data_IF_208524978376
#
_entry.id   IF_208524978376
#
_cell.length_a   1.000
_cell.length_b   1.000
_cell.length_c   1.000
_cell.angle_alpha   90.00
_cell.angle_beta   90.00
_cell.angle_gamma   90.00
#
_symmetry.space_group_name_H-M   'P 1'
#
loop_
_entity.id
_entity.type
_entity.pdbx_description
1 polymer ?
#
# COMPACT_ATOMS: atom_id res chain seq x y z
N UNK A 1 21.25 -25.86 -12.77
CA UNK A 1 20.70 -24.43 -12.44
C UNK A 1 19.27 -25.14 -12.77
N UNK A 2 18.60 -24.02 -11.55
CA UNK A 2 16.98 -24.61 -11.45
C UNK A 2 16.28 -23.46 -12.77
N UNK A 3 15.28 -24.02 -12.72
CA UNK A 3 14.25 -23.61 -14.24
C UNK A 3 13.26 -22.65 -13.41
N UNK A 4 12.96 -21.68 -13.23
CA UNK A 4 11.91 -20.68 -12.68
C UNK A 4 10.67 -20.73 -14.36
N UNK A 5 9.45 -21.31 -13.69
CA UNK A 5 8.45 -21.08 -14.32
C UNK A 5 7.48 -19.90 -13.42
N UNK A 6 7.46 -18.79 -14.65
CA UNK A 6 6.60 -17.88 -14.00
C UNK A 6 5.28 -17.64 -14.53
N UNK A 7 4.22 -17.32 -13.50
CA UNK A 7 2.92 -17.01 -13.92
C UNK A 7 1.95 -16.42 -13.44
N UNK A 8 1.63 -15.32 -14.15
CA UNK A 8 0.64 -14.22 -13.55
C UNK A 8 -0.70 -14.46 -13.08
N UNK A 9 -0.87 -14.14 -12.80
CA UNK A 9 -2.66 -14.07 -11.90
C UNK A 9 -3.05 -12.67 -12.52
N UNK A 10 -4.64 -13.14 -13.13
CA UNK A 10 -4.83 -12.20 -14.30
C UNK A 10 -6.01 -11.50 -13.54
N UNK A 11 -6.16 -11.85 -12.20
CA UNK A 11 -7.27 -10.66 -11.91
C UNK A 11 -7.06 -9.63 -10.86
N UNK A 12 -7.43 -8.56 -12.18
CA UNK A 12 -7.49 -7.24 -11.16
C UNK A 12 -8.31 -6.84 -9.69
N UNK A 13 -9.12 -7.89 -9.25
CA UNK A 13 -9.48 -7.96 -8.30
C UNK A 13 -8.97 -8.45 -7.07
N UNK A 14 -7.75 -8.89 -7.52
CA UNK A 14 -6.85 -9.94 -6.16
C UNK A 14 -5.71 -9.14 -6.62
N UNK A 15 -5.51 -7.78 -6.26
CA UNK A 15 -4.87 -6.79 -6.30
C UNK A 15 -4.20 -6.68 -4.43
N UNK A 16 -2.89 -7.32 -4.18
CA UNK A 16 -1.94 -7.51 -2.93
C UNK A 16 -1.88 -6.51 -2.78
N UNK A 17 -2.28 -5.58 -1.53
CA UNK A 17 -1.81 -3.97 -1.58
C UNK A 17 0.00 -4.07 -0.56
N UNK A 18 0.96 -3.41 -1.52
CA UNK A 18 2.04 -3.25 -1.00
C UNK A 18 1.74 -2.09 0.31
N UNK A 19 2.21 -1.86 1.32
CA UNK A 19 2.15 -0.50 2.47
C UNK A 19 3.52 -0.71 2.55
N UNK A 20 4.19 1.07 2.77
CA UNK A 20 5.29 1.40 2.84
C UNK A 20 5.09 2.60 3.73
N UNK A 21 5.36 1.98 4.78
CA UNK A 21 5.21 3.06 6.19
C UNK A 21 6.57 4.05 6.46
N UNK A 22 6.27 5.19 6.50
CA UNK A 22 7.02 6.60 6.62
C UNK A 22 8.30 5.90 8.42
N UNK A 23 7.45 5.65 9.47
CA UNK A 23 7.74 5.35 10.55
C UNK A 23 8.91 3.60 10.39
N UNK A 24 9.69 3.68 10.28
CA UNK A 24 10.31 2.79 10.61
C UNK A 24 10.51 0.99 10.25
N UNK A 25 10.91 0.06 11.26
CA UNK A 25 10.61 -1.44 10.89
C UNK A 25 9.60 -1.64 12.49
N UNK A 26 8.67 -2.55 11.87
CA UNK A 26 8.07 -3.41 13.19
C UNK A 26 9.80 -4.27 13.92
N UNK A 27 9.26 -4.13 15.18
CA UNK A 27 10.36 -4.96 16.05
C UNK A 27 9.70 -6.25 16.19
N UNK A 28 10.63 -7.04 15.86
CA UNK A 28 10.23 -8.47 15.32
C UNK A 28 9.51 -9.29 16.30
N UNK A 29 8.84 -8.61 17.69
CA UNK A 29 8.10 -9.53 18.57
C UNK A 29 6.97 -9.03 19.02
N UNK A 30 6.78 -8.07 18.00
CA UNK A 30 5.41 -7.22 18.35
C UNK A 30 4.22 -7.50 17.40
N UNK A 31 3.07 -8.50 17.83
CA UNK A 31 2.59 -8.72 17.23
C UNK A 31 1.57 -7.27 16.42
N UNK A 32 1.63 -6.43 15.28
CA UNK A 32 0.76 -5.32 15.59
C UNK A 32 -0.65 -5.57 14.94
N UNK A 33 -1.90 -5.33 15.61
CA UNK A 33 -2.95 -5.03 15.05
C UNK A 33 -2.92 -3.57 13.96
N UNK A 34 -3.30 -4.45 12.89
CA UNK A 34 -4.03 -2.95 11.67
C UNK A 34 -5.04 -3.18 11.53
N UNK A 35 -6.26 -2.22 11.27
CA UNK A 35 -7.36 -2.14 10.98
C UNK A 35 -7.47 -1.29 9.39
N UNK A 36 -7.65 -1.44 8.47
CA UNK A 36 -7.67 -1.32 7.19
C UNK A 36 -9.10 -0.48 6.65
N UNK A 37 -8.89 0.36 6.25
CA UNK A 37 -9.88 1.17 5.40
C UNK A 37 -9.69 1.20 4.21
N UNK A 38 -9.99 1.54 3.11
CA UNK A 38 -10.01 1.43 1.61
C UNK A 38 -11.11 2.18 0.94
N UNK A 39 -10.77 3.08 0.56
CA UNK A 39 -11.50 4.00 0.03
C UNK A 39 -11.27 4.79 -1.61
N UNK A 40 -12.39 4.20 -2.51
CA UNK A 40 -12.27 5.05 -4.13
C UNK A 40 -13.11 5.54 -4.01
N UNK A 41 -13.18 6.84 -5.36
CA UNK A 41 -14.45 7.38 -5.56
C UNK A 41 -14.91 6.27 -7.03
N UNK A 42 -15.90 6.45 -6.88
CA UNK A 42 -16.31 5.77 -8.15
C UNK A 42 -16.03 6.13 -9.63
N UNK A 43 -15.24 5.31 -10.52
CA UNK A 43 -15.05 6.09 -11.88
C UNK A 43 -13.07 6.42 -11.78
N UNK A 44 -12.72 6.38 -10.63
CA UNK A 44 -11.46 6.70 -10.47
C UNK A 44 -10.56 5.56 -10.02
N UNK A 45 -9.24 5.09 -10.78
CA UNK A 45 -8.19 4.62 -10.21
C UNK A 45 -7.74 5.20 -8.77
N UNK A 46 -7.74 6.42 -8.82
CA UNK A 46 -7.60 7.15 -7.28
C UNK A 46 -7.73 6.21 -5.85
N UNK A 47 -7.37 5.54 -5.17
CA UNK A 47 -7.28 5.00 -3.92
C UNK A 47 -6.81 5.01 -2.84
N UNK A 48 -7.91 5.92 -1.37
CA UNK A 48 -6.96 5.88 -0.37
C UNK A 48 -7.46 4.93 0.64
N UNK A 49 -5.86 4.56 1.67
CA UNK A 49 -6.07 3.63 2.62
C UNK A 49 -5.96 4.32 3.61
N UNK A 50 -6.70 4.06 4.76
CA UNK A 50 -6.79 4.30 5.77
C UNK A 50 -6.13 3.39 6.66
N UNK A 51 -5.00 3.02 7.72
CA UNK A 51 -4.74 2.20 8.58
C UNK A 51 -4.37 2.36 9.43
N UNK A 52 -5.80 2.20 10.29
CA UNK A 52 -5.56 2.14 12.02
C UNK A 52 -4.64 1.12 12.95
N UNK A 53 -3.42 1.72 13.98
CA UNK A 53 -3.07 0.80 14.82
C UNK A 53 -3.32 1.35 16.22
N UNK A 54 -2.61 0.33 16.98
CA UNK A 54 -3.27 0.88 18.38
C UNK A 54 -2.69 2.74 18.69
N UNK A 55 -1.50 3.39 18.33
CA UNK A 55 -1.01 4.32 18.74
C UNK A 55 -1.03 5.18 17.43
N UNK A 56 -0.84 4.65 16.45
CA UNK A 56 -0.76 5.77 15.30
C UNK A 56 -2.09 5.11 14.10
N UNK A 57 -2.46 6.25 13.07
CA UNK A 57 -3.15 5.98 12.28
C UNK A 57 -2.08 6.84 10.91
N UNK A 58 -2.52 6.03 10.05
CA UNK A 58 -1.78 6.14 8.79
C UNK A 58 -2.81 6.12 7.96
N UNK A 59 -2.63 7.58 6.92
CA UNK A 59 -2.89 7.29 5.85
C UNK A 59 -2.39 7.97 4.24
N UNK A 60 -2.62 6.73 3.43
CA UNK A 60 -1.79 6.30 2.15
C UNK A 60 -2.54 6.64 0.90
N UNK A 61 -2.02 6.82 -0.33
CA UNK A 61 -2.84 6.59 -1.49
C UNK A 61 -1.93 5.72 -2.58
N UNK A 62 -2.94 5.38 -3.57
CA UNK A 62 -2.44 4.62 -4.37
C UNK A 62 -1.71 5.15 -5.77
N UNK A 63 -1.16 6.54 -5.85
CA UNK A 63 -0.91 7.47 -6.77
C UNK A 63 0.00 8.44 -6.37
N UNK A 64 0.97 8.88 -6.55
CA UNK A 64 1.99 10.07 -6.18
C UNK A 64 1.15 10.96 -6.47
N UNK A 65 1.43 11.92 -5.19
CA UNK A 65 0.99 13.39 -5.34
C UNK A 65 1.31 14.07 -5.99
N UNK A 66 0.87 15.07 -6.72
CA UNK A 66 1.45 15.67 -7.99
C UNK A 66 2.65 16.46 -7.72
N UNK A 67 3.48 16.25 -8.23
CA UNK A 67 5.22 16.98 -7.78
C UNK A 67 6.10 15.87 -8.07
N UNK A 68 5.92 14.77 -8.03
CA UNK A 68 7.18 13.64 -8.06
C UNK A 68 6.38 12.29 -9.35
N UNK A 69 7.24 12.82 -10.37
CA UNK A 69 7.12 12.03 -11.61
C UNK A 69 5.76 11.85 -12.65
N UNK A 70 5.46 12.51 -13.22
CA UNK A 70 4.32 12.40 -14.22
C UNK A 70 5.00 11.68 -15.39
N UNK A 71 6.07 10.77 -15.35
CA UNK A 71 7.10 10.24 -16.44
C UNK A 71 7.34 9.09 -16.99
N UNK A 72 6.75 7.96 -16.65
CA UNK A 72 6.47 6.51 -17.07
C UNK A 72 4.63 5.97 -16.46
N UNK A 73 3.88 6.13 -17.23
CA UNK A 73 2.55 5.58 -17.43
C UNK A 73 2.78 3.77 -17.47
N UNK A 74 4.10 3.32 -18.09
CA UNK A 74 4.75 2.30 -17.96
C UNK A 74 4.55 1.36 -16.68
N UNK A 75 5.32 1.81 -15.67
CA UNK A 75 5.60 0.95 -14.69
C UNK A 75 4.51 0.12 -14.00
N UNK A 76 4.69 -0.96 -14.44
CA UNK A 76 3.56 -2.35 -13.43
C UNK A 76 4.75 -2.80 -12.25
N UNK A 77 4.18 -2.61 -11.30
CA UNK A 77 5.24 -3.50 -10.35
C UNK A 77 4.08 -4.85 -9.45
N UNK A 78 4.75 -5.67 -8.93
CA UNK A 78 3.82 -7.04 -8.92
C UNK A 78 4.92 -7.74 -7.59
N UNK A 79 3.83 -8.66 -6.60
CA UNK A 79 4.39 -8.91 -5.93
C UNK A 79 4.98 -10.72 -6.26
N UNK A 80 5.85 -11.21 -6.08
CA UNK A 80 6.11 -12.50 -6.51
C UNK A 80 6.10 -13.70 -5.63
N UNK A 81 5.90 -14.35 -5.72
CA UNK A 81 5.73 -15.71 -4.58
C UNK A 81 6.84 -16.92 -5.05
N UNK A 82 7.42 -17.31 -4.85
CA UNK A 82 8.65 -18.09 -5.23
C UNK A 82 8.70 -19.34 -4.34
N UNK A 83 7.71 -20.72 -5.07
CA UNK A 83 8.33 -22.47 -4.22
C UNK A 83 9.12 -22.54 -4.84
N UNK A 84 10.63 -22.66 -4.28
CA UNK A 84 11.86 -22.87 -4.11
C UNK A 84 11.67 -25.02 -4.62
N UNK A 85 11.14 -25.26 -4.08
CA UNK A 85 10.58 -26.76 -4.61
C UNK A 85 10.15 -27.07 -5.96
N UNK A 86 9.59 -26.21 -6.26
CA UNK A 86 9.39 -26.58 -7.63
C UNK A 86 9.26 -25.61 -8.43
N UNK A 87 10.25 -24.45 -8.70
CA UNK A 87 10.69 -23.12 -9.15
C UNK A 87 9.29 -22.58 -9.85
N UNK A 88 8.31 -22.45 -9.23
CA UNK A 88 7.11 -22.07 -9.53
C UNK A 88 6.98 -20.72 -8.96
N UNK A 89 6.82 -19.57 -9.74
CA UNK A 89 6.93 -17.99 -9.77
C UNK A 89 5.22 -17.54 -9.77
N UNK A 90 4.66 -17.22 -8.51
CA UNK A 90 3.36 -16.49 -8.91
C UNK A 90 3.33 -15.23 -8.96
N UNK A 91 2.75 -14.28 -9.87
CA UNK A 91 3.20 -13.04 -10.09
C UNK A 91 1.58 -12.62 -9.64
N UNK A 92 1.69 -11.84 -8.52
CA UNK A 92 0.42 -11.03 -8.48
C UNK A 92 -0.02 -9.21 -8.76
N UNK A 93 -1.11 -9.18 -9.09
CA UNK A 93 -0.93 -7.27 -9.74
C UNK A 93 -1.04 -6.68 -8.04
N UNK A 94 -0.03 -5.11 -8.00
CA UNK A 94 -0.47 -4.53 -6.48
C UNK A 94 -0.39 -3.12 -6.54
N UNK A 95 -1.17 -2.63 -5.43
CA UNK A 95 -1.26 -1.32 -5.12
C UNK A 95 -0.30 -0.61 -4.38
N UNK A 96 0.35 0.08 -4.70
CA UNK A 96 1.78 0.84 -4.23
C UNK A 96 1.00 1.66 -3.13
N UNK A 97 0.62 1.88 -1.31
CA UNK A 97 0.00 3.11 -1.11
C UNK A 97 1.75 3.51 0.19
N UNK A 98 2.13 4.68 -0.22
CA UNK A 98 2.89 5.21 0.83
C UNK A 98 2.21 5.81 1.88
N UNK A 99 2.29 5.14 3.29
CA UNK A 99 1.53 5.36 4.50
C UNK A 99 2.30 6.25 5.15
N UNK A 100 1.70 7.58 5.21
CA UNK A 100 1.96 9.11 6.35
C UNK A 100 1.39 9.09 7.48
N UNK A 101 1.62 9.31 8.55
CA UNK A 101 1.33 9.23 10.27
C UNK A 101 0.43 10.48 10.08
N UNK A 102 -0.97 10.10 10.52
CA UNK A 102 -1.87 11.11 10.67
C UNK A 102 -2.10 11.67 12.28
N UNK A 103 -1.71 13.11 12.49
CA UNK A 103 -1.21 14.15 13.31
C UNK A 103 -2.10 14.77 13.34
N UNK A 104 -3.01 14.29 14.28
CA UNK A 104 -3.94 15.09 15.08
C UNK A 104 -3.77 16.51 15.49
N UNK A 105 -4.00 17.55 14.46
CA UNK A 105 -3.65 18.83 15.35
C UNK A 105 -4.25 18.84 16.61
N UNK A 106 -3.57 19.33 17.95
CA UNK A 106 -4.24 19.59 19.42
C UNK A 106 -4.90 20.90 18.94
N UNK A 107 -5.59 21.08 18.82
CA UNK A 107 -6.42 22.95 18.92
C UNK A 107 -6.10 23.27 20.21
N UNK A 108 -4.86 24.09 19.44
CA UNK A 108 -4.55 25.88 20.32
C UNK A 108 -5.44 26.71 19.54
N UNK A 109 -6.66 26.96 19.56
CA UNK A 109 -7.62 27.98 18.79
C UNK A 109 -7.72 28.06 17.83
N UNK A 110 -7.43 27.67 16.68
CA UNK A 110 -8.31 28.33 15.49
C UNK A 110 -9.09 27.24 14.36
N UNK A 111 -10.00 27.07 14.17
CA UNK A 111 -11.45 26.38 13.96
C UNK A 111 -10.89 26.31 12.34
N UNK A 112 -10.48 25.18 11.93
CA UNK A 112 -10.69 24.53 10.92
C UNK A 112 -11.27 23.50 10.63
N UNK A 113 -12.28 22.81 10.94
CA UNK A 113 -12.94 21.88 10.76
C UNK A 113 -12.40 21.24 9.04
N UNK A 114 -11.91 20.18 8.59
CA UNK A 114 -11.53 19.51 7.95
C UNK A 114 -11.82 17.99 7.70
N UNK A 115 -12.78 17.47 7.52
CA UNK A 115 -14.44 16.71 7.39
C UNK A 115 -15.40 16.94 8.40
#
# INVERSE_FOLDING_TARGET
>A
MMEIIIQETNSQRDAIPLLSFSNGRLDSSSAVKAKHSLYQEKGMKRRTLVTKMDHMTYIGTNYETEGTMSTFSFRKYMIGVLDKETGTMELHNTDIFHMTPYIKEVQGHASNKLF
#
